data_IF_981563909468
#
_entry.id   IF_981563909468
#
_cell.length_a   1.000
_cell.length_b   1.000
_cell.length_c   1.000
_cell.angle_alpha   90.00
_cell.angle_beta   90.00
_cell.angle_gamma   90.00
#
_symmetry.space_group_name_H-M   'P 1'
#
loop_
_entity.id
_entity.type
_entity.pdbx_description
1 polymer ?
#
# COMPACT_ATOMS: atom_id res chain seq x y z
N UNK A 1 -17.29 33.78 -19.63
CA UNK A 1 -16.09 32.65 -19.42
C UNK A 1 -14.73 33.72 -18.26
N UNK A 2 -14.85 33.64 -17.17
CA UNK A 2 -14.14 34.44 -16.56
C UNK A 2 -12.94 33.65 -16.05
N UNK A 3 -11.90 33.66 -16.10
CA UNK A 3 -10.43 33.53 -15.70
C UNK A 3 -10.02 33.48 -14.59
N UNK A 4 -10.41 32.30 -13.24
CA UNK A 4 -9.79 32.69 -12.21
C UNK A 4 -10.25 31.32 -11.17
N UNK A 5 -10.53 30.18 -11.53
CA UNK A 5 -10.61 29.58 -10.08
C UNK A 5 -10.55 27.96 -10.30
N UNK A 6 -9.11 27.82 -10.43
CA UNK A 6 -8.56 26.70 -10.70
C UNK A 6 -7.63 26.30 -9.47
N UNK A 7 -7.69 27.64 -8.51
CA UNK A 7 -6.79 27.23 -7.16
C UNK A 7 -7.25 26.74 -6.33
N UNK A 8 -7.79 25.65 -6.22
CA UNK A 8 -7.94 24.86 -4.59
C UNK A 8 -8.15 23.13 -5.04
N UNK A 9 -7.38 22.10 -5.79
CA UNK A 9 -7.99 20.76 -5.45
C UNK A 9 -6.93 20.70 -4.44
N UNK A 10 -7.97 21.09 -2.75
CA UNK A 10 -7.69 21.02 -1.66
C UNK A 10 -8.36 19.02 -1.60
N UNK A 11 -6.98 18.19 -1.48
CA UNK A 11 -8.20 16.93 -1.40
C UNK A 11 -8.51 16.81 -0.15
N UNK A 12 -9.94 16.46 -0.14
CA UNK A 12 -10.32 16.49 0.63
C UNK A 12 -10.31 15.34 1.27
N UNK A 13 -9.89 14.87 2.58
CA UNK A 13 -9.01 13.40 3.34
C UNK A 13 -10.58 12.78 3.57
N UNK A 14 -11.16 11.95 2.65
CA UNK A 14 -12.94 11.30 3.18
C UNK A 14 -11.69 10.04 3.33
N UNK A 15 -12.77 10.27 4.49
CA UNK A 15 -12.47 8.52 5.13
C UNK A 15 -12.61 7.31 4.00
N UNK A 16 -12.02 7.18 3.65
CA UNK A 16 -12.45 5.59 2.44
C UNK A 16 -12.16 3.98 3.24
N UNK A 17 -13.46 3.24 3.49
CA UNK A 17 -13.29 2.01 3.52
C UNK A 17 -12.83 1.26 2.68
N UNK A 18 -11.39 0.46 2.75
CA UNK A 18 -10.80 -0.40 1.85
C UNK A 18 -10.68 -1.43 2.13
N UNK A 19 -11.83 -2.75 1.08
CA UNK A 19 -11.49 -3.97 1.66
C UNK A 19 -10.44 -4.56 1.41
N UNK A 20 -9.78 -5.45 2.69
CA UNK A 20 -8.91 -6.43 2.53
C UNK A 20 -9.48 -7.41 2.29
N UNK A 21 -8.07 -7.80 1.38
CA UNK A 21 -8.17 -9.75 1.15
C UNK A 21 -8.26 -10.80 2.31
N UNK A 22 -9.08 -11.37 2.49
CA UNK A 22 -8.45 -13.14 3.77
C UNK A 22 -7.34 -12.67 3.93
N UNK A 23 -6.24 -12.79 2.80
CA UNK A 23 -4.91 -13.17 2.96
C UNK A 23 -4.33 -12.00 3.71
N UNK A 24 -4.75 -10.55 3.66
CA UNK A 24 -3.87 -9.47 3.75
C UNK A 24 -4.58 -9.45 5.29
N UNK A 25 -5.94 -9.21 5.64
CA UNK A 25 -6.05 -9.91 7.61
C UNK A 25 -5.53 -11.21 8.16
N UNK A 26 -5.21 -12.20 7.66
CA UNK A 26 -4.50 -12.93 8.45
C UNK A 26 -3.12 -13.06 8.56
N UNK A 27 -2.23 -12.03 7.59
CA UNK A 27 -0.94 -11.52 7.84
C UNK A 27 -0.88 -10.46 9.35
N UNK A 28 -2.03 -9.38 9.21
CA UNK A 28 -2.52 -8.45 10.19
C UNK A 28 -2.89 -8.90 11.45
N UNK A 29 -3.60 -10.13 11.70
CA UNK A 29 -4.11 -11.07 13.01
C UNK A 29 -2.93 -11.37 13.31
N UNK A 30 -1.60 -12.41 12.50
CA UNK A 30 -0.32 -12.45 12.83
C UNK A 30 0.67 -11.92 13.56
N UNK A 31 0.25 -10.50 13.42
CA UNK A 31 1.22 -9.09 14.13
C UNK A 31 0.90 -9.32 15.49
N UNK A 32 2.17 -8.85 16.57
CA UNK A 32 1.75 -7.98 18.01
C UNK A 32 1.37 -7.16 18.17
N UNK A 33 -0.46 -7.24 18.59
CA UNK A 33 -0.81 -5.84 18.69
C UNK A 33 0.20 -4.62 19.61
N UNK A 34 -0.39 -3.33 18.76
CA UNK A 34 0.55 -2.16 19.89
C UNK A 34 -0.72 -1.66 20.03
N UNK A 35 0.12 -1.44 21.92
CA UNK A 35 -0.94 -0.19 22.45
C UNK A 35 -0.81 1.33 22.06
N UNK A 36 0.08 1.64 20.99
CA UNK A 36 0.22 3.33 20.56
C UNK A 36 -0.89 3.38 19.58
N UNK A 37 -0.97 2.51 19.31
CA UNK A 37 -2.35 3.08 18.00
C UNK A 37 -1.77 2.84 16.21
N UNK A 38 -0.99 2.53 16.37
CA UNK A 38 0.17 2.36 15.15
C UNK A 38 -0.16 0.69 14.74
N UNK A 39 -0.13 0.37 13.58
CA UNK A 39 -0.37 -1.23 12.72
C UNK A 39 1.28 -1.53 12.83
N UNK A 40 2.09 -0.71 12.49
CA UNK A 40 3.58 -0.80 12.50
C UNK A 40 4.30 0.54 12.89
N UNK A 41 5.43 -0.10 13.72
CA UNK A 41 6.71 0.37 13.89
C UNK A 41 7.73 0.99 13.15
N UNK A 42 7.13 0.99 12.39
CA UNK A 42 8.17 1.28 10.97
C UNK A 42 8.54 2.73 10.85
N UNK A 43 9.62 3.48 10.15
CA UNK A 43 9.61 4.72 10.00
C UNK A 43 9.38 4.38 8.02
N UNK A 44 8.98 5.68 7.27
CA UNK A 44 8.59 5.67 6.40
C UNK A 44 9.57 5.18 5.03
N UNK A 45 10.91 5.22 5.56
CA UNK A 45 12.10 4.60 4.80
C UNK A 45 12.39 3.10 4.79
N UNK A 46 11.97 2.65 5.86
CA UNK A 46 12.55 1.38 6.46
C UNK A 46 11.45 0.36 5.48
N UNK A 47 10.65 0.95 5.25
CA UNK A 47 9.95 -0.40 3.71
C UNK A 47 10.69 -0.71 2.85
N UNK A 48 11.24 0.34 1.88
CA UNK A 48 11.67 0.10 1.24
C UNK A 48 13.27 -1.35 1.40
N UNK A 49 14.23 -0.78 2.15
CA UNK A 49 14.85 -1.32 2.66
C UNK A 49 14.86 -3.02 2.82
N UNK A 50 13.75 -3.19 3.70
CA UNK A 50 13.02 -4.49 4.54
C UNK A 50 12.60 -5.26 2.81
N UNK A 51 11.87 -4.53 1.95
CA UNK A 51 11.13 -5.36 0.79
C UNK A 51 12.35 -5.24 -0.09
N UNK A 52 13.60 -4.92 -0.08
CA UNK A 52 15.00 -5.46 -0.83
C UNK A 52 15.55 -6.64 -0.22
N UNK A 53 15.33 -6.48 0.97
CA UNK A 53 16.21 -7.86 1.91
C UNK A 53 14.95 -8.90 1.34
N UNK A 54 13.83 -9.15 1.69
CA UNK A 54 12.51 -9.88 1.10
C UNK A 54 12.91 -10.32 -0.21
N UNK A 55 12.88 -9.56 -1.32
CA UNK A 55 13.02 -10.10 -2.73
C UNK A 55 14.51 -10.21 -2.85
N UNK A 56 15.74 -9.99 -2.10
CA UNK A 56 17.24 -10.79 -2.25
C UNK A 56 16.68 -11.77 -1.84
N UNK A 57 16.13 -12.48 -0.75
CA UNK A 57 15.82 -13.58 0.28
C UNK A 57 15.11 -14.51 -0.80
N UNK A 58 14.00 -14.01 -1.73
CA UNK A 58 13.56 -14.92 -2.40
C UNK A 58 14.01 -14.94 -4.03
N UNK A 59 15.08 -14.79 -4.36
CA UNK A 59 15.38 -15.20 -5.04
C UNK A 59 15.43 -14.27 -6.92
N UNK A 60 14.86 -12.87 -6.14
CA UNK A 60 13.81 -12.56 -7.67
C UNK A 60 14.36 -10.98 -7.98
N UNK A 61 14.99 -11.16 -9.21
CA UNK A 61 15.57 -9.53 -9.77
C UNK A 61 14.68 -9.36 -10.64
N UNK A 62 15.11 -7.79 -11.08
CA UNK A 62 14.34 -7.30 -11.48
C UNK A 62 13.03 -6.55 -10.85
N UNK A 63 12.41 -7.11 -9.79
CA UNK A 63 11.21 -6.94 -9.01
C UNK A 63 11.47 -5.43 -7.98
N UNK A 64 10.61 -4.37 -8.14
CA UNK A 64 10.47 -3.49 -7.48
C UNK A 64 9.47 -3.17 -6.75
N UNK A 65 9.29 -2.87 -5.44
CA UNK A 65 8.50 -2.41 -4.52
C UNK A 65 6.77 -1.78 -5.25
N UNK A 66 7.14 -0.50 -6.15
CA UNK A 66 6.06 -0.18 -7.07
C UNK A 66 5.73 -1.20 -7.96
N UNK A 67 5.65 -2.11 -8.00
CA UNK A 67 5.28 -3.08 -9.16
C UNK A 67 4.34 -3.68 -8.23
N UNK A 68 4.43 -4.06 -7.15
CA UNK A 68 3.09 -4.85 -6.32
C UNK A 68 1.76 -4.27 -6.47
N UNK A 69 2.33 -3.00 -6.41
CA UNK A 69 0.90 -2.07 -7.09
C UNK A 69 0.24 -2.49 -8.32
N UNK A 70 1.31 -2.16 -9.18
CA UNK A 70 0.95 -2.34 -11.06
C UNK A 70 0.48 -3.86 -11.20
N UNK A 71 0.63 -4.68 -10.63
CA UNK A 71 0.25 -6.34 -10.07
C UNK A 71 -0.68 -6.41 -9.53
N UNK A 72 -1.04 -5.96 -8.36
CA UNK A 72 -2.07 -5.96 -7.88
C UNK A 72 -3.47 -5.49 -8.63
N UNK A 73 -2.94 -3.97 -9.76
CA UNK A 73 -4.42 -3.87 -10.21
C UNK A 73 -4.58 -4.93 -11.59
N UNK A 74 -3.87 -5.17 -11.87
CA UNK A 74 -3.63 -5.79 -12.98
C UNK A 74 -4.51 -7.52 -12.68
N UNK A 75 -4.02 -8.13 -11.54
CA UNK A 75 -5.20 -9.01 -10.79
C UNK A 75 -6.18 -8.90 -10.61
N UNK A 76 -6.35 -7.43 -10.69
CA UNK A 76 -8.48 -7.05 -9.99
C UNK A 76 -8.83 -7.29 -11.24
N UNK A 77 -8.25 -6.80 -12.52
CA UNK A 77 -8.93 -6.72 -13.71
C UNK A 77 -9.06 -8.07 -14.47
N UNK A 78 -7.70 -8.58 -14.14
CA UNK A 78 -7.88 -9.97 -14.59
C UNK A 78 -9.56 -10.57 -13.80
N UNK A 79 -9.78 -10.34 -12.64
CA UNK A 79 -10.31 -11.01 -12.15
C UNK A 79 -12.20 -10.20 -12.53
N UNK A 80 -12.07 -9.15 -13.10
CA UNK A 80 -13.23 -8.90 -13.75
C UNK A 80 -13.89 -7.84 -12.25
N UNK A 81 -12.63 -7.20 -10.97
CA UNK A 81 -12.70 -5.90 -10.48
C UNK A 81 -12.08 -5.14 -10.87
#
# INVERSE_FOLDING_TARGET
>A
MRRGEIYRMKWEHMDRAVPLSTRALAVLDGLPRRIDGWVWGLRADSITQAFERVRAAAGIEGLRFHDLRHEATSRFFEKGL
#
